data_IF_911601448290
#
_entry.id   IF_911601448290
#
_cell.length_a   1.000
_cell.length_b   1.000
_cell.length_c   1.000
_cell.angle_alpha   90.00
_cell.angle_beta   90.00
_cell.angle_gamma   90.00
#
_symmetry.space_group_name_H-M   'P 1'
#
loop_
_entity.id
_entity.type
_entity.pdbx_description
1 polymer ?
#
# COMPACT_ATOMS: atom_id res chain seq x y z
N UNK A 1 -4.77 -29.13 -4.89
CA UNK A 1 -4.05 -30.34 -4.79
C UNK A 1 -4.07 -31.15 -3.64
N UNK A 2 -4.80 -32.33 -3.34
CA UNK A 2 -4.73 -32.44 -1.75
C UNK A 2 -3.33 -33.44 -1.42
N UNK A 3 -2.85 -33.24 -0.58
CA UNK A 3 -2.09 -34.54 -0.41
C UNK A 3 -2.19 -34.85 1.14
N UNK A 4 -2.66 -35.88 0.96
CA UNK A 4 -3.40 -36.90 2.36
C UNK A 4 -2.51 -37.58 2.88
N UNK A 5 -2.17 -37.60 4.12
CA UNK A 5 -1.52 -38.78 4.90
C UNK A 5 -2.33 -39.62 5.44
N UNK A 6 -2.56 -40.74 5.40
CA UNK A 6 -3.12 -41.37 6.49
C UNK A 6 -2.99 -41.78 7.38
N UNK A 7 -3.22 -42.11 8.72
CA UNK A 7 -2.46 -42.28 10.00
C UNK A 7 -2.46 -43.93 9.83
N UNK A 8 -1.42 -44.42 10.44
CA UNK A 8 -1.11 -45.62 10.62
C UNK A 8 -1.90 -46.53 11.91
N UNK A 9 -1.49 -47.54 11.78
CA UNK A 9 -2.86 -48.45 12.82
C UNK A 9 -2.74 -48.22 14.03
N UNK A 10 -1.94 -47.36 14.89
CA UNK A 10 -1.76 -47.05 15.97
C UNK A 10 -2.02 -45.46 16.44
N UNK A 11 -2.57 -44.88 15.19
CA UNK A 11 -3.02 -43.33 14.84
C UNK A 11 -2.22 -42.51 14.81
N UNK A 12 -2.60 -40.83 14.92
CA UNK A 12 -1.71 -39.82 14.03
C UNK A 12 -1.13 -39.50 15.38
N UNK A 13 -0.71 -39.61 16.19
CA UNK A 13 0.54 -39.14 17.20
C UNK A 13 1.70 -39.71 16.73
N UNK A 14 3.13 -38.58 16.71
CA UNK A 14 3.90 -39.26 15.91
C UNK A 14 4.48 -39.46 14.37
N UNK A 15 2.90 -39.53 13.73
CA UNK A 15 3.64 -39.83 12.18
C UNK A 15 4.12 -38.84 11.42
N UNK A 16 5.23 -38.89 10.85
CA UNK A 16 6.04 -38.18 10.09
C UNK A 16 6.33 -38.41 8.47
N UNK A 17 5.68 -37.63 7.55
CA UNK A 17 5.56 -37.79 6.56
C UNK A 17 7.18 -37.59 6.03
N UNK A 18 7.98 -38.39 5.43
CA UNK A 18 9.34 -38.08 4.31
C UNK A 18 8.83 -38.35 2.84
N UNK A 19 9.24 -36.90 2.72
CA UNK A 19 9.10 -37.04 1.30
C UNK A 19 10.62 -36.95 0.64
N UNK A 20 10.46 -37.64 -0.17
CA UNK A 20 11.94 -38.27 -0.89
C UNK A 20 11.50 -38.33 -2.27
N UNK A 21 11.85 -37.24 -2.92
CA UNK A 21 11.38 -37.31 -4.68
C UNK A 21 10.22 -37.43 -4.87
N UNK A 22 9.41 -36.54 -4.43
CA UNK A 22 7.71 -36.62 -5.21
C UNK A 22 7.97 -36.51 -6.44
N UNK A 23 6.85 -37.25 -6.83
CA UNK A 23 6.66 -37.26 -8.29
C UNK A 23 5.11 -36.54 -8.27
N UNK A 24 4.83 -35.57 -9.06
CA UNK A 24 3.68 -35.00 -8.96
C UNK A 24 2.75 -35.09 -10.66
N UNK A 25 1.54 -36.06 -10.71
CA UNK A 25 1.57 -36.17 -11.81
C UNK A 25 0.04 -35.52 -11.83
N UNK A 26 -0.58 -34.47 -12.62
CA UNK A 26 -1.70 -33.03 -12.99
C UNK A 26 -2.50 -34.36 -14.09
N UNK A 27 -3.61 -33.99 -13.53
CA UNK A 27 -4.68 -34.01 -14.92
C UNK A 27 -5.34 -32.55 -14.60
N UNK A 28 -5.27 -32.63 -16.33
CA UNK A 28 -4.72 -31.40 -17.19
C UNK A 28 -5.39 -30.11 -16.66
N UNK A 29 -6.30 -29.88 -15.72
CA UNK A 29 -6.91 -28.28 -15.32
C UNK A 29 -5.69 -27.80 -14.14
N UNK A 30 -5.02 -26.76 -14.91
CA UNK A 30 -4.12 -26.17 -14.43
C UNK A 30 -4.75 -24.84 -13.72
N UNK A 31 -5.41 -24.58 -11.92
CA UNK A 31 -5.36 -23.80 -11.92
C UNK A 31 -4.60 -22.27 -12.50
N UNK A 32 -4.78 -21.47 -13.12
CA UNK A 32 -3.53 -20.20 -12.95
C UNK A 32 -3.71 -20.15 -11.81
N UNK A 33 -2.18 -20.84 -11.56
CA UNK A 33 -1.72 -19.63 -10.11
C UNK A 33 -0.68 -19.24 -11.22
N UNK A 34 -0.94 -18.03 -11.41
CA UNK A 34 -0.03 -16.66 -12.02
C UNK A 34 0.68 -16.24 -11.02
N UNK A 35 1.79 -17.18 -10.36
CA UNK A 35 3.02 -17.13 -10.11
C UNK A 35 3.50 -16.20 -10.85
N UNK A 36 3.01 -14.75 -11.43
CA UNK A 36 4.08 -14.03 -11.75
C UNK A 36 5.71 -13.61 -11.24
N UNK A 37 6.26 -15.00 -11.36
CA UNK A 37 7.71 -14.39 -11.30
C UNK A 37 8.02 -13.75 -12.38
N UNK A 38 7.88 -12.71 -12.73
CA UNK A 38 8.48 -12.02 -13.74
C UNK A 38 10.04 -12.22 -13.75
N UNK A 39 10.17 -13.04 -14.06
CA UNK A 39 11.99 -13.22 -14.69
C UNK A 39 12.02 -11.93 -15.37
N UNK A 40 12.50 -10.71 -15.27
CA UNK A 40 13.07 -9.62 -16.16
C UNK A 40 13.22 -8.59 -15.42
N UNK A 41 14.63 -7.83 -15.40
CA UNK A 41 14.97 -6.80 -14.98
C UNK A 41 13.41 -5.57 -15.69
N UNK A 42 13.06 -4.87 -14.58
CA UNK A 42 11.56 -4.09 -14.77
C UNK A 42 12.55 -3.01 -15.32
N UNK A 43 11.59 -1.71 -15.87
CA UNK A 43 12.39 -0.66 -16.50
C UNK A 43 13.07 0.20 -15.36
N UNK A 44 14.05 1.17 -16.10
CA UNK A 44 14.96 1.71 -15.15
C UNK A 44 14.70 3.31 -15.05
N UNK A 45 14.64 4.16 -14.16
CA UNK A 45 14.54 5.34 -14.52
C UNK A 45 15.67 6.02 -14.98
N UNK A 46 15.57 6.95 -15.66
CA UNK A 46 16.37 7.27 -16.49
C UNK A 46 17.97 8.27 -15.57
N UNK A 47 18.81 8.38 -16.09
CA UNK A 47 20.06 8.88 -15.33
C UNK A 47 19.83 10.29 -15.05
N UNK A 48 19.36 11.01 -15.91
CA UNK A 48 18.93 12.83 -15.90
C UNK A 48 17.73 12.82 -14.41
N UNK A 49 16.37 11.66 -14.36
CA UNK A 49 15.54 11.97 -13.72
C UNK A 49 16.00 11.50 -12.24
N UNK A 50 17.04 10.60 -11.87
CA UNK A 50 17.69 9.92 -10.91
C UNK A 50 18.30 10.58 -10.08
N UNK A 51 19.73 11.55 -11.15
CA UNK A 51 20.08 12.43 -10.52
C UNK A 51 19.18 13.85 -9.88
N UNK A 52 18.38 14.42 -10.69
CA UNK A 52 16.89 15.04 -10.07
C UNK A 52 16.16 14.77 -8.57
N UNK A 53 15.77 13.62 -8.43
CA UNK A 53 15.50 12.98 -7.33
C UNK A 53 16.43 13.02 -6.31
N UNK A 54 17.85 12.64 -6.57
CA UNK A 54 18.75 12.41 -5.27
C UNK A 54 18.82 14.11 -5.03
N UNK A 55 18.75 14.85 -5.50
CA UNK A 55 19.32 16.47 -5.57
C UNK A 55 18.06 16.81 -4.90
N UNK A 56 16.94 16.59 -5.26
CA UNK A 56 15.90 17.34 -4.20
C UNK A 56 15.93 16.53 -2.99
N UNK A 57 15.89 15.06 -3.22
CA UNK A 57 16.20 14.18 -1.25
C UNK A 57 17.15 15.06 -0.53
N UNK A 58 18.11 14.99 -1.50
CA UNK A 58 19.44 16.12 -0.38
C UNK A 58 19.19 17.07 0.15
N UNK A 59 17.79 17.76 -0.03
CA UNK A 59 17.78 19.40 0.44
C UNK A 59 16.88 19.04 1.27
N UNK A 60 15.60 18.26 2.00
CA UNK A 60 15.46 18.15 2.78
C UNK A 60 15.72 17.58 4.17
N UNK A 61 14.88 18.57 5.39
CA UNK A 61 15.36 18.14 6.75
C UNK A 61 16.08 16.65 6.43
N UNK A 62 16.90 16.17 7.14
CA UNK A 62 17.30 14.73 7.82
C UNK A 62 16.88 14.29 8.90
N UNK A 63 16.02 12.87 8.92
CA UNK A 63 15.25 11.69 10.01
C UNK A 63 16.45 10.70 10.23
N UNK A 64 16.99 10.64 11.42
CA UNK A 64 17.56 9.56 11.68
C UNK A 64 16.40 8.18 11.69
N UNK A 65 17.02 7.43 12.00
CA UNK A 65 16.76 6.17 11.92
C UNK A 65 17.17 5.06 13.35
N UNK A 66 16.56 4.47 14.47
CA UNK A 66 15.08 4.09 13.96
C UNK A 66 14.19 5.31 14.95
N UNK A 67 13.25 5.22 14.13
CA UNK A 67 12.13 6.43 14.95
C UNK A 67 12.00 6.69 16.55
N UNK A 68 12.00 7.61 17.11
CA UNK A 68 11.51 7.16 18.25
C UNK A 68 10.07 7.23 18.83
N UNK A 69 10.09 6.76 19.37
CA UNK A 69 8.40 6.47 19.74
C UNK A 69 7.50 7.88 20.63
N UNK A 70 6.48 7.80 20.63
CA UNK A 70 5.75 8.92 20.89
C UNK A 70 4.91 8.37 21.90
N UNK A 71 4.78 8.37 23.19
CA UNK A 71 3.73 8.10 24.56
C UNK A 71 3.17 8.99 25.35
N UNK A 72 2.14 9.34 24.15
CA UNK A 72 1.38 10.39 24.28
C UNK A 72 -0.57 10.00 23.66
N UNK A 73 -1.60 10.29 24.80
CA UNK A 73 -2.92 9.85 24.27
C UNK A 73 -3.16 11.17 23.38
N UNK A 74 -3.29 11.26 22.24
CA UNK A 74 -3.43 12.53 21.18
C UNK A 74 -5.23 12.66 21.55
N UNK A 75 -5.98 11.64 21.87
CA UNK A 75 -7.11 11.80 21.82
C UNK A 75 -7.64 12.96 23.36
N UNK A 76 -6.54 12.38 24.66
CA UNK A 76 -7.11 13.05 25.70
C UNK A 76 -6.27 14.45 25.81
N UNK A 77 -5.10 14.75 25.32
CA UNK A 77 -4.35 15.89 25.39
C UNK A 77 -3.75 16.25 23.81
N UNK A 78 -3.92 17.54 23.53
CA UNK A 78 -3.89 17.59 22.13
C UNK A 78 -2.10 18.41 22.07
N UNK A 79 -2.28 17.27 20.71
CA UNK A 79 -0.75 17.41 20.05
C UNK A 79 -0.50 18.26 19.74
N UNK A 80 1.22 18.65 19.74
CA UNK A 80 1.60 19.85 19.53
C UNK A 80 2.51 19.45 17.62
N UNK A 81 2.17 17.95 17.47
CA UNK A 81 3.03 17.30 16.47
C UNK A 81 2.27 17.89 15.15
N UNK A 82 3.35 17.77 14.14
CA UNK A 82 3.29 18.94 13.00
C UNK A 82 3.99 17.80 11.18
N UNK A 83 2.93 18.01 10.44
CA UNK A 83 3.80 16.87 9.53
C UNK A 83 4.70 17.51 8.81
N UNK A 84 5.31 16.72 8.20
CA UNK A 84 7.16 16.86 8.20
C UNK A 84 7.15 15.75 6.63
N UNK A 85 8.24 16.29 5.95
CA UNK A 85 8.94 15.28 5.18
C UNK A 85 10.29 15.80 5.06
N UNK A 86 11.13 13.93 5.38
CA UNK A 86 12.50 14.18 5.65
C UNK A 86 13.02 13.26 4.29
N UNK A 87 14.19 13.28 4.57
CA UNK A 87 15.17 12.48 3.54
C UNK A 87 15.78 11.45 4.93
N UNK A 88 15.83 10.52 4.35
CA UNK A 88 16.18 8.98 5.41
C UNK A 88 17.98 9.20 5.02
N UNK A 89 19.05 8.38 6.23
CA UNK A 89 20.11 8.63 5.90
C UNK A 89 20.89 7.80 5.39
N UNK A 90 20.23 7.04 3.88
CA UNK A 90 20.68 6.38 2.72
C UNK A 90 20.31 7.42 1.62
N UNK A 91 19.86 8.53 1.41
CA UNK A 91 19.49 9.74 1.05
C UNK A 91 18.70 9.22 -0.52
N UNK A 92 18.42 8.21 -0.13
CA UNK A 92 17.18 7.69 -1.50
C UNK A 92 15.90 7.58 -0.96
N UNK A 93 15.46 7.70 0.25
CA UNK A 93 14.10 7.84 1.03
C UNK A 93 13.40 8.57 1.31
N UNK A 94 12.50 8.61 1.18
CA UNK A 94 11.48 9.67 1.74
C UNK A 94 10.85 9.52 3.10
N UNK A 95 10.50 9.95 4.20
CA UNK A 95 9.98 10.10 5.06
C UNK A 95 8.87 11.32 5.19
N UNK A 96 7.34 10.60 5.65
CA UNK A 96 6.45 11.73 5.79
C UNK A 96 6.19 11.36 7.21
N UNK A 97 5.82 12.29 8.00
CA UNK A 97 6.13 11.79 9.93
C UNK A 97 5.27 13.01 10.29
N UNK A 98 4.44 12.88 11.25
CA UNK A 98 4.01 14.05 12.14
C UNK A 98 4.29 13.66 13.65
N UNK A 99 5.13 12.44 13.54
CA UNK A 99 5.36 12.12 15.20
C UNK A 99 4.83 11.13 15.84
N UNK A 100 3.31 10.87 15.47
CA UNK A 100 2.20 10.29 15.90
C UNK A 100 2.29 9.02 14.65
N UNK A 101 2.48 8.68 13.37
CA UNK A 101 2.24 8.40 12.38
C UNK A 101 3.62 8.54 11.03
N UNK A 102 4.33 7.75 10.72
CA UNK A 102 5.11 7.94 9.29
C UNK A 102 4.86 6.85 8.79
N UNK A 103 4.95 7.38 7.14
CA UNK A 103 5.10 6.97 6.56
C UNK A 103 6.47 6.65 5.41
N UNK A 104 7.36 5.57 5.03
CA UNK A 104 8.50 5.66 4.58
C UNK A 104 8.43 5.24 2.93
N UNK A 105 9.20 5.98 2.07
CA UNK A 105 9.26 5.82 0.62
C UNK A 105 10.33 5.80 0.56
N UNK A 106 10.57 4.42 -0.43
CA UNK A 106 11.89 4.26 -1.05
C UNK A 106 11.28 5.05 -2.70
N UNK A 107 12.29 5.87 -2.77
CA UNK A 107 12.35 6.68 -4.31
C UNK A 107 13.34 6.16 -5.72
N UNK A 108 14.17 5.78 -5.40
CA UNK A 108 14.82 5.03 -6.13
C UNK A 108 15.14 3.42 -5.76
N UNK A 109 15.22 2.43 -6.64
CA UNK A 109 15.10 2.57 -8.33
C UNK A 109 13.83 3.18 -8.77
N UNK A 110 12.45 2.88 -8.31
CA UNK A 110 11.08 3.39 -8.12
C UNK A 110 10.62 3.87 -6.64
N UNK A 111 9.21 4.14 -7.02
CA UNK A 111 8.65 4.94 -5.60
C UNK A 111 7.84 3.42 -5.39
N UNK A 112 8.07 3.27 -3.96
CA UNK A 112 7.25 2.03 -3.14
C UNK A 112 7.52 2.96 -1.39
N UNK A 113 6.53 2.30 -1.05
CA UNK A 113 6.37 2.21 0.73
C UNK A 113 7.26 1.10 1.22
N UNK A 114 7.69 1.25 2.08
CA UNK A 114 8.75 0.19 2.66
C UNK A 114 7.77 0.01 4.08
N UNK A 115 7.51 0.87 4.65
CA UNK A 115 7.12 0.76 5.96
C UNK A 115 5.70 1.63 6.32
N UNK A 116 5.14 1.54 7.42
CA UNK A 116 4.05 2.47 7.98
C UNK A 116 4.83 2.11 9.65
N UNK A 117 4.73 3.11 10.12
CA UNK A 117 5.45 3.30 11.56
C UNK A 117 4.47 3.74 12.46
N UNK A 118 3.33 2.82 13.41
CA UNK A 118 2.46 3.38 14.36
C UNK A 118 3.87 3.73 15.52
N UNK A 119 4.14 5.16 15.23
CA UNK A 119 5.03 5.83 16.50
C UNK A 119 4.79 5.64 17.77
N UNK A 120 3.19 5.14 18.11
CA UNK A 120 2.39 5.85 19.31
C UNK A 120 2.84 4.24 20.41
N UNK A 121 3.02 3.12 19.14
CA UNK A 121 3.42 1.79 19.85
C UNK A 121 4.75 1.49 19.69
N UNK A 122 5.59 2.08 19.10
CA UNK A 122 6.66 1.87 18.52
C UNK A 122 6.95 0.62 16.96
N UNK A 123 5.41 0.36 16.43
CA UNK A 123 5.41 -0.85 15.49
C UNK A 123 5.61 -0.38 14.33
N UNK A 124 6.63 -1.25 13.50
CA UNK A 124 6.42 -1.44 11.97
C UNK A 124 5.55 -2.10 11.01
N UNK A 125 4.43 -2.20 10.51
CA UNK A 125 3.08 -2.02 10.36
C UNK A 125 3.77 -3.06 8.65
N UNK A 126 4.51 -3.45 7.89
CA UNK A 126 4.61 -3.89 7.00
C UNK A 126 5.56 -4.82 6.77
N UNK A 127 4.99 -5.81 6.59
CA UNK A 127 5.70 -7.05 6.24
C UNK A 127 6.85 -7.25 4.59
N UNK A 128 6.18 -6.68 3.42
CA UNK A 128 6.63 -7.16 2.21
C UNK A 128 6.26 -5.61 1.20
N UNK A 129 6.93 -5.17 0.49
CA UNK A 129 7.05 -4.15 -0.50
C UNK A 129 5.83 -4.63 -1.55
N UNK A 130 5.57 -3.62 -2.15
CA UNK A 130 4.17 -3.76 -3.06
C UNK A 130 4.71 -2.70 -3.91
N UNK A 131 3.74 -2.62 -5.23
CA UNK A 131 3.00 -1.66 -5.72
C UNK A 131 2.44 -0.41 -4.50
N UNK A 132 2.07 0.98 -5.23
CA UNK A 132 1.57 1.92 -4.57
C UNK A 132 0.27 2.01 -4.87
N UNK A 133 -0.03 1.08 -5.91
CA UNK A 133 -1.60 0.29 -6.42
C UNK A 133 -1.51 -0.19 -7.67
N UNK A 134 -2.35 0.40 -8.57
CA UNK A 134 -2.34 -0.11 -10.01
C UNK A 134 -3.59 0.45 -10.72
N UNK A 135 -3.51 0.26 -12.19
CA UNK A 135 -4.40 0.91 -13.05
C UNK A 135 -4.94 -0.11 -14.08
N UNK A 136 -5.84 -0.43 -14.24
CA UNK A 136 -6.54 -1.07 -15.23
C UNK A 136 -6.78 -0.31 -17.16
N UNK A 137 -5.71 -0.35 -17.67
CA UNK A 137 -6.23 0.92 -18.99
C UNK A 137 -6.49 -0.54 -20.39
N UNK A 138 -7.39 0.36 -21.11
CA UNK A 138 -7.39 -0.51 -22.47
C UNK A 138 -7.86 -2.09 -21.91
N UNK A 139 -8.39 -2.35 -20.62
CA UNK A 139 -8.37 -3.98 -20.64
C UNK A 139 -7.00 -4.32 -19.82
N UNK A 140 -6.03 -3.94 -19.46
CA UNK A 140 -4.44 -4.19 -19.11
C UNK A 140 -4.04 -3.31 -18.11
N UNK A 141 -3.89 -4.36 -16.96
CA UNK A 141 -3.63 -3.99 -15.90
C UNK A 141 -1.42 -3.49 -15.54
N UNK A 142 -1.37 -1.96 -15.09
CA UNK A 142 -0.07 -1.34 -14.75
C UNK A 142 -0.24 -1.44 -13.40
N UNK A 143 1.26 -1.57 -12.66
CA UNK A 143 1.54 -1.39 -11.46
C UNK A 143 2.08 0.11 -11.23
N UNK A 144 1.36 1.16 -10.23
CA UNK A 144 2.21 2.31 -9.90
C UNK A 144 3.64 2.08 -9.04
N UNK A 145 4.64 2.34 -9.11
CA UNK A 145 5.82 2.22 -8.47
C UNK A 145 5.98 0.64 -8.52
N UNK A 146 6.41 0.66 -6.98
CA UNK A 146 6.46 -1.48 -6.56
C UNK A 146 8.54 -1.32 -6.88
N UNK A 147 8.67 -2.53 -5.84
CA UNK A 147 9.70 -3.11 -6.10
C UNK A 147 9.96 -4.65 -5.63
N UNK A 148 10.72 -5.13 -6.71
CA UNK A 148 10.42 -6.64 -6.96
C UNK A 148 11.98 -7.02 -6.05
N UNK A 149 12.19 -8.44 -5.83
CA UNK A 149 12.99 -9.23 -5.63
C UNK A 149 13.37 -9.15 -4.22
N UNK A 150 12.30 -9.34 -3.25
CA UNK A 150 12.10 -9.34 -1.42
C UNK A 150 12.29 -10.58 -1.22
N UNK A 151 13.66 -10.92 -0.79
CA UNK A 151 13.52 -13.08 -0.70
C UNK A 151 12.57 -13.25 0.25
N UNK A 152 12.01 -12.72 1.06
CA UNK A 152 11.21 -13.50 2.15
C UNK A 152 9.77 -12.51 2.27
N UNK A 153 8.51 -13.02 2.37
CA UNK A 153 7.49 -12.35 2.19
C UNK A 153 6.80 -12.24 3.40
N UNK A 154 6.97 -12.95 4.68
CA UNK A 154 6.78 -13.42 5.69
C UNK A 154 7.11 -12.15 6.53
N UNK A 155 8.40 -11.38 6.47
CA UNK A 155 8.94 -10.10 6.84
C UNK A 155 9.63 -9.27 6.00
N UNK A 156 10.10 -8.05 6.68
CA UNK A 156 10.75 -7.31 6.18
C UNK A 156 12.25 -7.15 6.77
N UNK A 157 13.20 -7.09 5.88
CA UNK A 157 14.54 -6.30 6.39
C UNK A 157 15.07 -4.83 5.34
N UNK A 158 15.24 -3.99 5.96
CA UNK A 158 15.93 -2.87 5.04
C UNK A 158 17.19 -3.38 4.26
N UNK A 159 17.82 -3.78 4.57
CA UNK A 159 18.99 -4.15 3.74
C UNK A 159 18.39 -4.52 2.58
N UNK A 160 17.47 -5.50 2.27
CA UNK A 160 17.25 -6.15 0.94
C UNK A 160 17.05 -4.94 0.13
N UNK A 161 16.59 -3.78 0.61
CA UNK A 161 16.06 -2.61 -0.55
C UNK A 161 17.46 -2.83 -1.30
N UNK A 162 18.47 -2.39 -1.03
CA UNK A 162 19.63 -2.02 -1.89
C UNK A 162 19.92 -2.84 -3.35
N UNK A 163 19.14 -3.95 -3.42
CA UNK A 163 18.77 -5.51 -4.47
C UNK A 163 17.63 -5.04 -5.06
N UNK A 164 17.13 -4.67 -4.54
CA UNK A 164 15.20 -4.76 -5.17
C UNK A 164 15.91 -3.97 -6.35
N UNK A 165 14.77 -4.41 -6.96
CA UNK A 165 14.67 -3.84 -8.71
C UNK A 165 13.21 -3.24 -8.98
N UNK A 166 13.15 -2.32 -9.56
CA UNK A 166 11.89 -2.00 -10.31
C UNK A 166 10.66 -3.14 -10.68
N UNK A 167 9.44 -3.04 -10.44
CA UNK A 167 8.63 -4.06 -10.89
C UNK A 167 8.42 -4.29 -12.26
N UNK A 168 8.42 -5.28 -12.69
CA UNK A 168 8.33 -5.15 -14.37
C UNK A 168 6.63 -4.55 -14.55
N UNK A 169 6.73 -3.80 -15.61
CA UNK A 169 5.81 -3.52 -16.27
C UNK A 169 4.43 -2.39 -15.37
N UNK A 170 5.26 -1.35 -14.85
CA UNK A 170 5.43 -0.28 -13.47
C UNK A 170 5.21 0.91 -14.37
N UNK A 171 4.29 2.05 -13.50
CA UNK A 171 4.87 3.54 -13.71
C UNK A 171 5.81 3.73 -13.18
N UNK A 172 6.81 4.52 -13.62
CA UNK A 172 8.34 4.98 -13.59
C UNK A 172 7.90 6.42 -12.52
N UNK A 173 8.80 6.23 -11.55
CA UNK A 173 9.04 7.79 -10.81
C UNK A 173 9.37 9.16 -11.72
N UNK A 174 9.13 9.93 -12.13
CA UNK A 174 9.43 10.81 -12.27
C UNK A 174 9.73 11.85 -11.67
N UNK A 175 9.08 12.53 -10.51
CA UNK A 175 9.07 13.80 -10.16
C UNK A 175 8.69 13.76 -8.41
N UNK A 176 9.01 14.39 -7.27
CA UNK A 176 7.79 14.62 -6.36
C UNK A 176 7.78 16.48 -5.85
N UNK A 177 6.48 16.78 -5.37
CA UNK A 177 6.26 17.47 -5.19
C UNK A 177 6.12 17.87 -3.81
N UNK A 178 6.38 18.90 -2.24
CA UNK A 178 5.92 18.81 -1.02
C UNK A 178 5.13 20.31 -1.46
N UNK A 179 3.80 20.10 -0.85
CA UNK A 179 2.93 21.34 -0.24
C UNK A 179 2.32 21.32 0.97
N UNK A 180 1.37 22.47 1.06
CA UNK A 180 0.60 22.33 2.36
C UNK A 180 -0.71 21.73 1.93
N UNK A 181 -1.23 21.32 3.35
CA UNK A 181 -2.37 20.53 3.24
C UNK A 181 -3.64 21.62 1.85
N UNK A 182 -4.32 20.91 1.29
CA UNK A 182 -5.26 21.58 0.85
C UNK A 182 -6.55 20.90 0.92
N UNK A 183 -7.51 21.29 1.34
CA UNK A 183 -8.91 20.86 1.33
C UNK A 183 -9.51 20.53 -0.04
N UNK A 184 -9.84 19.62 -0.56
CA UNK A 184 -10.15 19.43 -1.69
C UNK A 184 -11.95 19.18 -1.92
N UNK A 185 -12.31 19.24 -0.99
CA UNK A 185 -13.69 19.53 -0.51
C UNK A 185 -14.18 20.88 0.23
N UNK A 186 -14.45 21.62 -0.57
CA UNK A 186 -15.52 23.39 0.56
C UNK A 186 -16.84 22.56 0.92
N UNK A 187 -16.72 22.68 1.99
CA UNK A 187 -18.13 22.32 2.28
C UNK A 187 -18.04 23.88 3.73
N UNK A 188 -19.70 23.92 3.85
CA UNK A 188 -20.25 25.44 4.96
C UNK A 188 -19.87 24.21 6.03
N UNK A 189 -19.21 25.12 6.88
CA UNK A 189 -19.15 24.62 8.57
C UNK A 189 -20.49 24.93 9.30
N UNK A 190 -20.63 23.49 9.78
CA UNK A 190 -22.37 23.88 10.16
C UNK A 190 -22.23 24.46 11.81
N UNK A 191 -23.16 25.30 12.17
CA UNK A 191 -23.43 25.96 13.91
C UNK A 191 -22.54 25.13 14.68
N UNK A 192 -23.28 23.84 14.66
CA UNK A 192 -22.39 22.99 16.15
C UNK A 192 -21.11 22.86 15.55
N UNK A 193 -20.57 22.87 14.64
CA UNK A 193 -18.88 22.61 14.54
C UNK A 193 -18.27 22.61 15.35
N UNK A 194 -17.66 22.73 16.60
CA UNK A 194 -16.98 23.17 17.50
C UNK A 194 -15.45 23.46 17.32
N UNK A 195 -15.31 22.73 16.07
CA UNK A 195 -13.39 23.61 15.91
C UNK A 195 -14.13 23.63 14.46
N UNK A 196 -13.56 25.18 14.06
CA UNK A 196 -13.79 25.86 12.53
C UNK A 196 -12.78 26.06 11.98
N UNK A 197 -11.47 25.62 12.63
CA UNK A 197 -10.06 25.88 11.93
C UNK A 197 -9.92 24.98 11.17
N UNK A 198 -9.42 25.16 9.62
CA UNK A 198 -9.08 24.57 8.21
C UNK A 198 -8.08 23.28 8.85
N UNK A 199 -8.14 22.52 7.98
CA UNK A 199 -7.26 21.02 8.85
C UNK A 199 -5.67 21.52 8.35
N UNK A 200 -4.52 21.69 8.90
CA UNK A 200 -3.13 21.48 8.67
C UNK A 200 -2.27 20.50 8.40
N UNK A 201 -1.36 20.67 7.70
CA UNK A 201 -0.44 19.25 7.38
C UNK A 201 0.29 19.66 6.21
N UNK A 202 0.93 18.47 5.56
CA UNK A 202 2.12 18.36 4.30
C UNK A 202 0.85 17.86 3.63
N UNK A 203 0.97 17.95 2.19
CA UNK A 203 1.24 17.17 0.85
C UNK A 203 2.10 16.72 0.20
N UNK A 204 2.62 15.55 -0.03
CA UNK A 204 3.65 14.72 -0.70
C UNK A 204 2.96 14.09 -2.06
N UNK A 205 3.38 14.45 -2.90
CA UNK A 205 2.53 14.09 -4.18
C UNK A 205 3.82 13.55 -5.19
N UNK A 206 3.57 12.58 -5.20
CA UNK A 206 4.47 11.30 -6.57
C UNK A 206 4.17 11.84 -7.71
N UNK A 207 4.57 11.66 -8.41
CA UNK A 207 4.57 11.65 -9.81
C UNK A 207 4.88 10.81 -10.86
N UNK A 208 4.06 10.33 -11.53
CA UNK A 208 4.71 8.48 -12.16
C UNK A 208 4.37 8.88 -13.56
N UNK A 209 5.36 8.05 -14.80
CA UNK A 209 5.31 8.64 -15.99
C UNK A 209 5.20 6.60 -16.72
N UNK A 210 4.05 6.74 -17.49
CA UNK A 210 3.81 5.54 -18.34
C UNK A 210 4.66 5.39 -19.01
N UNK A 211 5.02 3.91 -19.70
CA UNK A 211 6.20 3.76 -20.55
C UNK A 211 5.64 2.97 -21.94
N UNK A 212 6.08 3.14 -22.94
CA UNK A 212 5.82 2.60 -23.96
C UNK A 212 4.38 2.48 -24.59
N UNK A 213 3.49 1.58 -24.14
CA UNK A 213 2.49 1.58 -24.10
C UNK A 213 1.27 2.04 -23.37
N UNK A 214 1.90 2.77 -22.31
CA UNK A 214 1.72 4.16 -21.52
C UNK A 214 2.28 5.40 -21.63
N UNK A 215 3.23 5.55 -22.47
CA UNK A 215 3.72 6.58 -22.85
C UNK A 215 2.59 7.59 -23.22
N UNK A 216 2.62 8.91 -22.55
CA UNK A 216 1.95 9.90 -22.37
C UNK A 216 0.61 9.99 -21.58
N UNK A 217 1.02 8.95 -20.60
CA UNK A 217 -0.02 8.93 -19.27
C UNK A 217 0.52 9.23 -18.13
N UNK A 218 0.28 10.17 -17.46
CA UNK A 218 0.77 10.29 -16.44
C UNK A 218 0.12 10.25 -14.94
N UNK A 219 0.43 9.55 -13.78
CA UNK A 219 -0.32 9.86 -12.40
C UNK A 219 0.29 10.22 -11.23
N UNK A 220 -0.32 11.00 -10.89
CA UNK A 220 -0.37 12.10 -9.31
C UNK A 220 -0.86 10.97 -8.53
N UNK A 221 0.55 10.40 -7.38
CA UNK A 221 -0.18 10.10 -5.78
C UNK A 221 -0.26 10.37 -4.65
N UNK A 222 -1.28 11.70 -4.18
CA UNK A 222 -0.73 12.29 -3.31
C UNK A 222 -1.17 11.75 -2.03
N UNK A 223 -0.44 12.23 -0.88
CA UNK A 223 -0.29 11.71 0.02
C UNK A 223 -0.10 13.03 1.26
N UNK A 224 -1.48 13.26 2.01
CA UNK A 224 -1.78 14.36 2.72
C UNK A 224 -1.51 13.58 4.37
N UNK A 225 -0.44 14.72 5.14
CA UNK A 225 -0.47 14.07 7.04
C UNK A 225 -1.07 15.03 7.32
N UNK A 226 -2.18 14.81 8.06
CA UNK A 226 -2.53 15.74 9.05
C UNK A 226 -1.53 16.81 10.47
N UNK A 227 -1.37 17.65 10.41
CA UNK A 227 -1.17 17.78 11.87
C UNK A 227 -2.04 17.45 12.81
N UNK A 228 -1.14 16.96 13.91
CA UNK A 228 -1.89 16.83 15.66
C UNK A 228 -2.72 15.63 15.58
N UNK A 229 -3.61 14.80 14.29
CA UNK A 229 -3.77 13.64 14.29
C UNK A 229 -3.48 12.43 13.46
N UNK A 230 -3.20 11.19 13.76
CA UNK A 230 -1.98 10.25 13.39
C UNK A 230 -2.61 9.88 12.07
N UNK A 231 -3.19 10.84 11.28
CA UNK A 231 -3.98 10.40 9.88
C UNK A 231 -3.05 10.73 8.70
N UNK A 232 -3.01 9.76 7.94
CA UNK A 232 -3.12 9.69 6.08
C UNK A 232 -3.71 9.69 5.49
N UNK A 233 -3.87 10.51 4.29
CA UNK A 233 -5.02 10.69 3.22
C UNK A 233 -4.38 10.08 1.86
N UNK A 234 -4.80 9.53 1.19
CA UNK A 234 -4.32 9.38 0.15
C UNK A 234 -5.26 8.92 -1.02
N UNK A 235 -4.92 9.97 -2.24
CA UNK A 235 -5.68 10.00 -3.61
C UNK A 235 -4.84 9.56 -4.65
N UNK A 236 -5.59 9.55 -6.03
CA UNK A 236 -4.32 9.35 -7.22
C UNK A 236 -5.30 10.50 -8.55
N UNK A 237 -4.72 11.36 -8.88
CA UNK A 237 -5.20 11.67 -10.32
C UNK A 237 -4.44 11.08 -11.44
N UNK A 238 -5.10 10.84 -12.57
CA UNK A 238 -4.52 10.18 -13.72
C UNK A 238 -4.62 11.32 -14.73
N UNK A 239 -3.41 11.77 -15.81
CA UNK A 239 -3.58 12.58 -16.94
C UNK A 239 -3.45 11.99 -18.13
N UNK A 240 -4.53 12.13 -19.07
CA UNK A 240 -4.31 11.65 -20.23
C UNK A 240 -3.41 12.87 -21.25
N UNK A 241 -2.04 12.24 -21.61
CA UNK A 241 -1.59 13.37 -22.47
C UNK A 241 -0.89 12.86 -23.86
N UNK A 242 -2.00 11.66 -24.19
CA UNK A 242 -1.96 11.37 -25.32
C UNK A 242 -2.84 11.72 -26.35
N UNK A 243 -3.08 11.71 -27.90
CA UNK A 243 -3.53 12.47 -28.51
C UNK A 243 -4.92 11.43 -28.36
N UNK A 244 -4.57 10.59 -28.13
CA UNK A 244 -6.17 9.48 -28.25
C UNK A 244 -6.68 9.37 -26.93
N UNK A 245 -8.11 9.20 -26.39
CA UNK A 245 -9.16 8.63 -25.27
C UNK A 245 -8.22 7.15 -24.92
N UNK A 246 -7.90 6.82 -23.95
CA UNK A 246 -7.70 5.73 -22.88
C UNK A 246 -9.09 5.49 -22.15
N UNK A 247 -9.63 4.22 -21.85
CA UNK A 247 -10.48 3.70 -21.38
C UNK A 247 -9.53 3.61 -19.25
N UNK A 248 -10.27 4.01 -18.34
CA UNK A 248 -10.00 3.50 -17.06
C UNK A 248 -10.73 2.63 -16.66
N UNK A 249 -10.65 1.12 -16.93
CA UNK A 249 -11.48 0.00 -16.61
C UNK A 249 -11.93 0.01 -14.97
N UNK A 250 -10.72 -0.05 -14.20
CA UNK A 250 -10.20 -0.28 -12.82
C UNK A 250 -9.09 0.82 -12.07
N UNK A 251 -9.27 0.73 -10.96
CA UNK A 251 -8.21 0.89 -10.37
C UNK A 251 -7.77 0.49 -8.96
N UNK A 252 -6.80 0.60 -8.63
CA UNK A 252 -6.21 0.16 -6.61
C UNK A 252 -5.74 0.92 -6.60
N UNK A 253 -6.09 1.67 -4.98
CA UNK A 253 -5.49 2.79 -4.72
C UNK A 253 -4.23 2.39 -3.94
N UNK A 254 -4.94 1.58 -2.83
CA UNK A 254 -3.98 0.59 -1.89
C UNK A 254 -3.55 -0.51 -2.05
N UNK A 255 -2.24 -1.16 -2.08
CA UNK A 255 -2.36 -2.53 -2.02
C UNK A 255 -0.80 -2.64 -0.97
N UNK A 256 -0.86 -3.14 0.47
CA UNK A 256 0.02 -2.91 1.44
C UNK A 256 -0.06 -4.50 2.21
N UNK A 257 0.67 -5.34 2.19
CA UNK A 257 1.37 -6.19 2.83
C UNK A 257 1.34 -6.24 4.55
N UNK A 258 0.22 -5.64 5.60
CA UNK A 258 0.62 -5.87 6.71
C UNK A 258 1.63 -7.22 7.65
N UNK A 259 1.99 -6.95 8.43
CA UNK A 259 2.18 -7.28 9.49
C UNK A 259 0.66 -8.20 10.46
N UNK A 260 0.51 -10.00 10.33
CA UNK A 260 -0.50 -9.91 10.84
C UNK A 260 -0.26 -10.11 12.23
N UNK A 261 -1.70 -10.04 13.22
CA UNK A 261 -0.42 -9.24 14.32
C UNK A 261 -1.04 -11.15 15.37
N UNK A 262 -1.43 -11.42 14.60
CA UNK A 262 -1.41 -13.31 15.30
C UNK A 262 -1.18 -14.25 13.92
N UNK A 263 -0.48 -15.52 14.82
CA UNK A 263 -0.18 -16.57 13.28
C UNK A 263 -1.35 -17.22 13.23
N UNK A 264 -1.67 -17.41 12.03
CA UNK A 264 -2.51 -18.50 11.73
C UNK A 264 -2.39 -20.19 11.82
N UNK A 265 -2.47 -20.48 13.22
CA UNK A 265 -2.15 -21.48 13.71
C UNK A 265 -3.04 -22.68 13.45
N UNK A 266 -4.29 -22.46 12.72
CA UNK A 266 -5.53 -22.97 12.10
C UNK A 266 -6.74 -22.57 12.87
N UNK A 267 -7.42 -21.90 12.06
CA UNK A 267 -8.88 -21.70 12.49
C UNK A 267 -9.22 -20.70 11.56
N UNK A 268 -10.74 -20.46 11.89
CA UNK A 268 -11.46 -19.50 10.60
C UNK A 268 -10.87 -18.30 10.76
N UNK A 269 -9.98 -17.50 9.16
CA UNK A 269 -10.01 -16.65 9.10
C UNK A 269 -10.69 -15.02 9.47
N UNK A 270 -12.16 -15.72 8.94
CA UNK A 270 -12.61 -14.38 9.44
C UNK A 270 -13.03 -14.11 11.05
N UNK A 271 -12.31 -14.55 12.08
CA UNK A 271 -11.49 -14.35 13.52
C UNK A 271 -10.22 -13.81 13.71
N UNK A 272 -9.06 -13.88 12.59
CA UNK A 272 -8.31 -13.18 12.78
C UNK A 272 -8.43 -11.88 12.66
N UNK A 273 -7.86 -11.56 13.98
CA UNK A 273 -7.16 -10.20 14.32
C UNK A 273 -6.90 -9.35 13.19
N UNK A 274 -6.92 -8.30 12.86
CA UNK A 274 -6.50 -7.14 12.08
C UNK A 274 -5.02 -6.01 12.72
N UNK A 275 -4.46 -5.53 11.59
CA UNK A 275 -3.39 -4.82 12.24
C UNK A 275 -4.21 -3.30 12.96
N UNK A 276 -3.47 -3.01 13.58
CA UNK A 276 -4.09 -1.81 14.30
C UNK A 276 -4.20 -0.50 13.73
N UNK A 277 -4.82 -0.41 12.64
CA UNK A 277 -5.25 0.37 11.72
C UNK A 277 -6.49 0.51 11.08
N UNK A 278 -7.57 2.12 11.61
CA UNK A 278 -8.51 2.08 11.25
C UNK A 278 -8.42 2.69 9.23
N UNK A 279 -9.20 2.16 8.42
CA UNK A 279 -8.76 2.78 6.96
C UNK A 279 -10.14 2.69 6.68
N UNK A 280 -10.98 4.16 5.91
CA UNK A 280 -11.88 4.47 5.31
C UNK A 280 -11.50 5.12 4.60
N UNK A 281 -12.73 4.87 3.36
CA UNK A 281 -12.59 5.47 2.02
C UNK A 281 -13.94 6.78 1.95
N UNK A 282 -13.32 8.30 0.98
CA UNK A 282 -15.13 9.01 0.93
C UNK A 282 -15.92 8.37 -0.38
N UNK A 283 -15.31 7.28 -0.95
CA UNK A 283 -16.40 6.87 -1.63
C UNK A 283 -17.19 5.78 -1.18
N UNK A 284 -18.20 6.34 -0.19
CA UNK A 284 -19.31 5.78 0.59
C UNK A 284 -20.66 5.98 -0.34
N UNK A 285 -21.11 4.88 -0.85
CA UNK A 285 -22.27 4.42 -1.67
C UNK A 285 -22.72 3.26 -0.64
N UNK A 286 -23.49 3.67 -0.16
CA UNK A 286 -24.28 2.48 1.05
C UNK A 286 -25.42 3.18 1.47
N UNK A 287 -26.65 2.83 1.23
CA UNK A 287 -28.13 3.12 1.59
C UNK A 287 -28.35 1.88 2.84
N UNK A 288 -27.79 1.00 2.45
CA UNK A 288 -28.04 -0.22 2.82
C UNK A 288 -27.07 -0.98 4.55
N UNK A 289 -27.52 -1.42 5.37
CA UNK A 289 -26.60 -1.73 6.42
C UNK A 289 -25.68 -3.20 6.31
N UNK A 290 -26.37 -3.91 4.42
CA UNK A 290 -24.96 -5.03 4.67
C UNK A 290 -24.01 -4.86 3.52
N UNK A 291 -23.12 -5.86 3.77
CA UNK A 291 -21.83 -5.90 3.10
C UNK A 291 -22.31 -6.38 1.72
N UNK A 292 -23.56 -6.80 1.37
CA UNK A 292 -23.50 -7.47 0.58
C UNK A 292 -24.43 -6.22 -0.82
N UNK A 293 -25.16 -5.08 -0.50
CA UNK A 293 -25.69 -4.14 -0.76
C UNK A 293 -24.83 -2.63 -0.43
N UNK A 294 -23.63 -2.91 -0.01
CA UNK A 294 -22.99 -1.60 0.34
C UNK A 294 -21.59 -1.86 -0.31
N UNK A 295 -21.02 -1.12 -1.13
CA UNK A 295 -19.78 -1.03 -2.10
C UNK A 295 -18.64 -0.60 -1.00
N UNK A 296 -18.21 -1.72 -0.70
CA UNK A 296 -16.69 -1.20 0.21
C UNK A 296 -15.64 -1.71 -0.47
N UNK A 297 -14.61 -0.20 -0.14
CA UNK A 297 -13.92 -0.77 -1.08
C UNK A 297 -12.73 -0.64 -0.40
N UNK A 298 -12.42 -1.15 0.95
CA UNK A 298 -11.19 -1.52 1.60
C UNK A 298 -11.83 -2.63 2.31
N UNK A 299 -10.94 -3.53 1.49
CA UNK A 299 -10.92 -5.21 1.81
C UNK A 299 -9.45 -5.75 2.24
N UNK A 300 -9.76 -6.62 3.49
CA UNK A 300 -8.36 -7.34 3.93
C UNK A 300 -8.33 -8.98 3.18
N UNK A 301 -7.78 -9.00 2.57
CA UNK A 301 -7.53 -10.34 1.61
C UNK A 301 -6.45 -11.05 1.82
N UNK A 302 -5.98 -12.37 1.81
CA UNK A 302 -5.13 -12.77 1.95
C UNK A 302 -4.34 -12.48 0.55
N UNK A 303 -2.87 -12.87 1.20
CA UNK A 303 -1.49 -12.65 -0.05
C UNK A 303 -1.35 -13.96 -0.52
N UNK A 304 -1.35 -13.62 -1.77
CA UNK A 304 -0.94 -14.70 -2.55
C UNK A 304 0.16 -14.90 -2.72
N UNK A 305 1.46 -14.12 -2.32
CA UNK A 305 2.65 -14.25 -2.37
C UNK A 305 3.27 -14.29 -0.56
N UNK A 306 2.80 -14.69 0.00
CA UNK A 306 2.68 -14.91 1.15
C UNK A 306 3.40 -16.36 1.62
N UNK A 307 5.09 -16.09 1.78
CA UNK A 307 6.48 -16.93 1.93
C UNK A 307 6.66 -18.12 3.39
N UNK A 308 5.55 -17.43 4.11
CA UNK A 308 6.15 -17.90 5.78
C UNK A 308 5.51 -19.29 5.54
N UNK A 309 6.33 -20.10 6.23
CA UNK A 309 5.66 -21.72 6.15
C UNK A 309 4.40 -21.72 7.45
N UNK A 310 4.07 -20.76 8.28
CA UNK A 310 2.96 -20.67 9.22
C UNK A 310 1.15 -20.05 8.98
N UNK A 311 1.82 -19.69 7.63
CA UNK A 311 0.37 -19.20 6.58
C UNK A 311 -0.20 -20.22 6.03
N UNK A 312 -0.69 -21.52 6.75
CA UNK A 312 -1.84 -22.99 6.43
C UNK A 312 -2.87 -21.91 6.32
N UNK A 313 -3.42 -22.13 5.36
CA UNK A 313 -3.46 -22.22 3.79
C UNK A 313 -3.52 -20.74 2.99
N UNK A 314 -2.98 -20.19 3.30
CA UNK A 314 -2.39 -18.74 2.94
C UNK A 314 -4.03 -18.04 2.75
N UNK A 315 -4.38 -18.08 3.53
CA UNK A 315 -5.84 -17.30 4.02
C UNK A 315 -6.24 -16.16 4.86
N UNK A 316 -4.99 -15.87 5.68
CA UNK A 316 -4.86 -14.83 6.63
C UNK A 316 -4.78 -13.34 5.79
N UNK A 317 -6.11 -12.68 6.14
CA UNK A 317 -6.38 -11.49 5.38
C UNK A 317 -5.53 -10.29 6.02
N UNK A 318 -3.91 -10.60 5.35
CA UNK A 318 -2.92 -9.20 5.83
C UNK A 318 -2.66 -8.24 4.34
N UNK A 319 -3.24 -8.37 3.31
CA UNK A 319 -2.82 -7.58 2.72
C UNK A 319 -4.64 -6.73 2.68
N UNK A 320 -4.25 -5.21 2.93
CA UNK A 320 -5.22 -4.09 2.84
C UNK A 320 -5.16 -3.90 1.60
N UNK A 321 -6.32 -3.92 0.65
CA UNK A 321 -6.96 -3.94 -0.99
C UNK A 321 -7.57 -2.97 -1.04
N UNK A 322 -7.63 -1.69 -1.41
CA UNK A 322 -8.43 -0.24 -1.94
C UNK A 322 -8.68 -0.11 -2.85
N UNK A 323 -9.51 -0.66 -3.84
CA UNK A 323 -10.42 -0.97 -4.94
C UNK A 323 -11.89 -0.58 -4.69
N UNK A 324 -12.81 -0.18 -5.56
CA UNK A 324 -13.88 0.27 -5.71
C UNK A 324 -13.99 -1.44 -6.39
N UNK A 325 -15.43 -1.86 -5.76
CA UNK A 325 -15.70 -3.21 -6.09
C UNK A 325 -15.85 -3.15 -7.99
N UNK A 326 -16.17 -2.41 -8.58
CA UNK A 326 -16.75 -1.99 -10.22
C UNK A 326 -16.27 -0.92 -10.64
N UNK A 327 -15.84 -0.63 -11.63
CA UNK A 327 -15.76 0.33 -12.57
C UNK A 327 -13.87 1.28 -11.99
N UNK A 328 -13.78 2.36 -12.50
CA UNK A 328 -14.96 3.29 -12.48
C UNK A 328 -15.45 3.09 -14.36
N UNK A 329 -14.53 2.28 -15.24
CA UNK A 329 -14.84 2.19 -16.24
C UNK A 329 -15.10 3.62 -17.30
N UNK A 330 -14.38 4.27 -17.67
CA UNK A 330 -14.11 5.78 -17.59
C UNK A 330 -13.27 5.99 -18.58
N UNK A 331 -13.72 6.29 -19.58
CA UNK A 331 -13.44 6.69 -20.88
C UNK A 331 -12.27 8.74 -20.30
N UNK A 332 -11.20 8.51 -20.50
CA UNK A 332 -10.42 9.61 -20.32
C UNK A 332 -10.26 10.48 -21.63
N UNK A 333 -10.19 11.33 -22.04
CA UNK A 333 -10.32 11.89 -23.37
C UNK A 333 -9.08 12.62 -23.20
N UNK A 334 -8.10 13.03 -24.44
CA UNK A 334 -6.81 13.62 -24.21
C UNK A 334 -6.97 14.88 -23.95
N UNK A 335 -6.31 15.10 -22.54
CA UNK A 335 -5.66 16.84 -21.98
C UNK A 335 -6.92 16.29 -20.63
N UNK A 336 -7.63 15.42 -20.53
CA UNK A 336 -8.30 15.24 -19.54
C UNK A 336 -7.81 14.62 -18.64
N UNK A 337 -8.22 14.77 -17.08
CA UNK A 337 -8.14 14.28 -16.01
C UNK A 337 -8.93 13.41 -15.10
N UNK A 338 -8.58 12.29 -14.58
CA UNK A 338 -9.22 11.16 -13.70
C UNK A 338 -8.87 11.55 -11.98
N UNK A 339 -9.32 11.80 -11.55
CA UNK A 339 -9.70 11.93 -9.86
C UNK A 339 -10.00 10.96 -9.23
N UNK A 340 -9.34 10.03 -8.46
CA UNK A 340 -9.59 8.63 -7.69
C UNK A 340 -10.37 9.43 -6.74
N UNK A 341 -11.36 8.71 -5.55
CA UNK A 341 -11.47 8.21 -4.14
C UNK A 341 -10.62 8.84 -3.36
N UNK A 342 -10.71 9.36 -2.22
CA UNK A 342 -9.79 9.21 -1.39
C UNK A 342 -9.62 7.70 -0.39
N UNK A 343 -8.98 7.16 0.77
CA UNK A 343 -8.65 6.66 1.42
C UNK A 343 -8.04 7.14 2.95
N UNK A 344 -8.62 7.16 3.81
CA UNK A 344 -7.90 7.57 5.24
C UNK A 344 -7.30 6.55 5.85
N UNK A 345 -6.34 6.21 6.55
CA UNK A 345 -5.18 5.19 6.94
C UNK A 345 -5.28 5.93 8.66
N UNK A 346 -5.46 5.74 10.00
CA UNK A 346 -5.37 5.97 10.84
C UNK A 346 -5.15 4.92 11.98
N UNK A 347 -3.41 4.74 11.96
CA UNK A 347 -2.98 3.66 13.15
C UNK A 347 -3.81 4.18 14.33
N UNK A 348 -3.99 3.11 15.32
CA UNK A 348 -4.06 3.22 16.76
C UNK A 348 -2.99 2.72 17.57
N UNK A 349 -3.36 2.50 18.82
CA UNK A 349 -2.49 2.63 19.77
C UNK A 349 -2.93 1.20 20.80
N UNK A 350 -3.92 0.16 20.66
CA UNK A 350 -4.96 -0.13 21.31
C UNK A 350 -5.99 -0.92 20.89
N UNK A 351 -6.12 -2.42 21.39
CA UNK A 351 -6.48 -3.17 20.76
C UNK A 351 -8.37 -3.36 21.15
N UNK A 352 -8.85 -2.39 22.27
CA UNK A 352 -10.05 -1.73 21.99
C UNK A 352 -10.45 -1.29 21.27
N UNK A 353 -11.54 -1.94 20.84
CA UNK A 353 -11.76 -1.20 19.17
C UNK A 353 -13.59 -0.62 19.19
N UNK A 354 -14.04 -0.72 20.56
CA UNK A 354 -15.02 0.18 20.67
C UNK A 354 -15.20 1.80 21.18
#
# INVERSE_FOLDING_TARGET
MDLIVEPTDDGPSGDHALWITPQIEYMEIIPSIISTSYQGKGPEVSSGTEKKLLDKIKRLPQQGLPLENTSFDWLLQPSRSKAGIYATPDGKSILLSNGMVARMFRVLPNLSTLDIFNRMTGESMLRAVSSEGSLTIDGKRWELGGLTGQPERGYFQMEWVEQMTTRPGSFLIEDFRIEELQEDIKWARSRWALNKEVPTGKRLTFVLKGEKETEGVTVELHYDLYDHIPVIRKSMEVTNNTPQSIDIDAFQLEYLAFAEPESPGGGDPSKFRLPNIHVESDYACGGEFTERETDITEKWVADPEYTSQRNYPLLTPCILDVSPKLGPNYTLAAGQKFKSFSVYEMPFDSDDRE
#
